data_IF_356419808667
#
_entry.id   IF_356419808667
#
_cell.length_a   1.000
_cell.length_b   1.000
_cell.length_c   1.000
_cell.angle_alpha   90.00
_cell.angle_beta   90.00
_cell.angle_gamma   90.00
#
_symmetry.space_group_name_H-M   'P 1'
#
loop_
_entity.id
_entity.type
_entity.pdbx_description
1 polymer ?
#
# COMPACT_ATOMS: atom_id res chain seq x y z
N UNK A 1 21.27 -0.76 -5.30
CA UNK A 1 20.41 0.37 -5.12
C UNK A 1 18.92 -0.25 -5.44
N UNK A 2 18.14 0.56 -4.07
CA UNK A 2 16.48 0.31 -3.76
C UNK A 2 15.55 0.97 -4.40
N UNK A 3 14.57 0.91 -5.32
CA UNK A 3 13.90 1.69 -5.73
C UNK A 3 13.01 2.76 -4.84
N UNK A 4 12.30 3.64 -5.85
CA UNK A 4 11.65 4.76 -4.84
C UNK A 4 10.75 4.20 -3.75
N UNK A 5 10.13 3.37 -3.75
CA UNK A 5 9.64 2.50 -2.72
C UNK A 5 10.12 2.67 -1.55
N UNK A 6 11.57 1.97 -1.48
CA UNK A 6 12.69 1.89 -0.18
C UNK A 6 12.44 3.27 0.51
N UNK A 7 12.49 4.18 -0.33
CA UNK A 7 13.05 5.40 0.34
C UNK A 7 11.22 6.06 0.94
N UNK A 8 10.40 5.92 0.40
CA UNK A 8 9.06 5.89 0.97
C UNK A 8 9.43 5.19 2.13
N UNK A 9 9.62 4.01 2.28
CA UNK A 9 9.25 3.09 3.32
C UNK A 9 10.04 3.63 4.48
N UNK A 10 11.55 4.03 4.21
CA UNK A 10 12.34 4.39 5.12
C UNK A 10 12.07 5.60 5.91
N UNK A 11 11.15 6.56 5.30
CA UNK A 11 10.83 7.69 5.72
C UNK A 11 9.40 7.58 6.27
N UNK A 12 8.34 6.60 6.11
CA UNK A 12 7.57 5.89 7.17
C UNK A 12 8.18 5.43 8.47
N UNK A 13 8.86 4.84 8.38
CA UNK A 13 9.71 4.41 9.55
C UNK A 13 10.20 5.06 10.59
N UNK A 14 10.91 6.25 9.97
CA UNK A 14 11.48 7.64 11.01
C UNK A 14 10.56 8.63 11.06
N UNK A 15 9.32 8.89 10.48
CA UNK A 15 8.21 9.57 10.53
C UNK A 15 7.11 9.27 12.11
N UNK A 16 6.91 7.39 11.73
CA UNK A 16 6.07 7.36 12.21
C UNK A 16 4.15 7.45 12.04
N UNK A 17 4.20 8.15 10.65
CA UNK A 17 3.20 8.72 9.93
C UNK A 17 2.16 7.85 9.77
N UNK A 18 1.87 6.40 9.70
CA UNK A 18 1.32 5.35 9.64
C UNK A 18 0.94 5.12 10.84
N UNK A 19 0.97 5.12 12.34
CA UNK A 19 0.58 4.56 13.42
C UNK A 19 -0.39 5.15 13.59
N UNK A 20 -1.63 4.29 13.96
CA UNK A 20 -3.20 4.38 14.18
C UNK A 20 -3.87 5.07 12.78
N UNK A 21 -3.71 5.37 11.59
CA UNK A 21 -4.06 5.71 10.88
C UNK A 21 -4.44 4.98 9.84
N UNK A 22 -6.01 4.93 9.37
CA UNK A 22 -6.19 3.83 8.66
C UNK A 22 -5.25 4.56 6.71
N UNK A 23 -4.62 3.12 6.09
CA UNK A 23 -3.75 3.94 5.19
C UNK A 23 -3.94 3.41 3.71
N UNK A 24 -4.19 4.02 2.70
CA UNK A 24 -4.35 3.38 1.38
C UNK A 24 -3.63 4.08 0.86
N UNK A 25 -2.36 3.15 -0.26
CA UNK A 25 -1.69 3.20 -1.07
C UNK A 25 -2.06 2.51 -2.37
N UNK A 26 -1.07 3.64 -3.01
CA UNK A 26 -1.84 3.61 -4.67
C UNK A 26 -0.70 3.05 -5.32
N UNK A 27 -1.23 1.85 -6.51
CA UNK A 27 0.03 1.89 -6.74
C UNK A 27 1.27 1.07 -6.51
N UNK A 28 0.57 0.14 -5.51
CA UNK A 28 1.45 -0.37 -4.41
C UNK A 28 2.33 -1.89 -4.78
N UNK A 29 2.52 -2.09 -5.84
CA UNK A 29 3.19 -2.75 -7.30
C UNK A 29 3.17 -4.19 -6.40
N UNK A 30 4.11 -5.37 -6.81
CA UNK A 30 3.92 -6.88 -6.94
C UNK A 30 5.02 -6.97 -5.73
N UNK A 31 6.38 -5.87 -5.88
CA UNK A 31 7.14 -6.22 -4.64
C UNK A 31 6.98 -6.17 -3.27
N UNK A 32 6.08 -5.11 -2.89
CA UNK A 32 4.97 -4.78 -1.97
C UNK A 32 6.25 -4.22 -0.75
N UNK A 33 6.90 -3.71 -0.94
CA UNK A 33 7.88 -3.18 -0.11
C UNK A 33 7.06 -2.08 1.06
N UNK A 34 6.66 -0.98 0.64
CA UNK A 34 5.83 0.14 1.56
C UNK A 34 4.52 -0.65 1.99
N UNK A 35 4.02 -1.39 1.62
CA UNK A 35 2.52 -2.29 2.24
C UNK A 35 2.80 -2.79 4.02
N UNK A 36 4.60 -4.00 3.01
CA UNK A 36 4.97 -5.06 3.87
C UNK A 36 5.67 -4.38 5.29
N UNK A 37 6.09 -2.78 4.98
CA UNK A 37 6.73 -2.28 6.04
C UNK A 37 5.96 -1.54 6.90
N UNK A 38 5.28 -0.63 6.27
CA UNK A 38 4.10 -0.16 6.74
C UNK A 38 3.19 -0.28 7.79
N UNK A 39 2.13 -1.91 7.21
CA UNK A 39 1.64 -2.68 7.62
C UNK A 39 2.01 -2.82 9.33
N UNK A 40 3.14 -3.31 9.20
CA UNK A 40 4.10 -3.27 10.94
C UNK A 40 3.85 -2.16 11.76
N UNK A 41 4.16 -1.09 10.79
CA UNK A 41 4.18 0.34 11.85
C UNK A 41 2.71 0.50 12.88
N UNK A 42 1.58 -0.77 13.74
CA UNK A 42 0.73 -0.21 13.58
C UNK A 42 -0.20 0.62 13.10
N UNK A 43 -0.32 0.35 11.83
CA UNK A 43 -2.23 1.34 11.20
C UNK A 43 -3.43 0.63 11.97
N UNK A 44 -4.25 1.83 12.14
CA UNK A 44 -5.46 1.16 12.38
C UNK A 44 -6.10 0.22 11.29
N UNK A 45 -5.88 0.31 9.88
CA UNK A 45 -5.83 -0.32 8.72
C UNK A 45 -4.73 0.09 7.76
N UNK A 46 -5.18 -0.94 6.78
CA UNK A 46 -3.71 -0.66 5.67
C UNK A 46 -4.62 -1.45 4.35
N UNK A 47 -4.51 -1.10 3.37
CA UNK A 47 -5.25 -1.06 2.10
C UNK A 47 -4.25 -0.88 1.23
N UNK A 48 -3.66 -2.02 0.41
CA UNK A 48 -2.94 -1.89 -1.21
C UNK A 48 -3.53 -2.11 -2.17
N UNK A 49 -3.42 -1.05 -2.96
CA UNK A 49 -4.07 -1.29 -4.41
C UNK A 49 -3.34 -1.30 -5.66
N UNK A 50 -3.66 -1.81 -6.54
CA UNK A 50 -2.81 -1.51 -7.78
C UNK A 50 -4.10 -2.14 -8.97
N UNK A 51 -3.96 -1.39 -10.15
CA UNK A 51 -4.63 -2.19 -11.29
C UNK A 51 -4.67 -2.95 -11.77
N UNK A 52 -3.41 -3.93 -11.99
CA UNK A 52 -3.23 -5.23 -12.43
C UNK A 52 -3.26 -6.63 -11.19
N UNK A 53 -4.46 -7.26 -11.41
CA UNK A 53 -4.24 -8.51 -10.84
C UNK A 53 -3.00 -9.31 -10.51
N UNK A 54 -2.37 -9.41 -11.39
CA UNK A 54 -1.50 -10.22 -11.16
C UNK A 54 -0.14 -9.76 -10.51
N UNK A 55 -0.36 -8.18 -10.26
CA UNK A 55 0.65 -7.59 -9.23
C UNK A 55 -0.01 -7.78 -8.21
N UNK A 56 -1.30 -8.34 -7.65
CA UNK A 56 -2.13 -7.96 -6.49
C UNK A 56 -1.50 -9.65 -6.08
N UNK A 57 -1.88 -10.21 -7.18
CA UNK A 57 -1.66 -11.93 -6.48
C UNK A 57 -0.18 -12.11 -5.83
N UNK A 58 0.79 -11.19 -7.11
CA UNK A 58 2.29 -11.15 -6.47
C UNK A 58 2.12 -10.88 -4.89
N UNK A 59 1.82 -9.58 -4.62
CA UNK A 59 1.75 -8.78 -3.58
C UNK A 59 1.49 -9.88 -2.35
N UNK A 60 0.18 -10.35 -2.75
CA UNK A 60 -0.10 -11.04 -1.51
C UNK A 60 0.39 -12.50 -1.45
N UNK A 61 1.08 -12.88 -2.27
CA UNK A 61 2.19 -13.84 -2.11
C UNK A 61 3.08 -13.28 -1.23
N UNK A 62 3.95 -12.78 -1.44
CA UNK A 62 4.73 -11.50 -0.97
C UNK A 62 4.60 -11.44 0.92
N UNK A 63 3.34 -10.52 0.67
CA UNK A 63 2.93 -10.75 2.15
C UNK A 63 3.03 -11.87 2.88
N UNK A 64 2.17 -13.09 2.84
CA UNK A 64 2.14 -14.46 3.19
C UNK A 64 3.34 -14.77 3.54
N UNK A 65 4.29 -14.94 2.38
CA UNK A 65 5.76 -15.01 3.04
C UNK A 65 6.30 -14.51 3.88
N UNK A 66 6.14 -12.98 4.06
CA UNK A 66 6.81 -12.60 5.12
C UNK A 66 5.78 -12.38 6.46
N UNK A 67 4.85 -12.98 6.77
CA UNK A 67 3.61 -13.55 7.93
C UNK A 67 3.08 -11.99 7.91
N UNK A 68 2.60 -11.49 6.79
CA UNK A 68 1.62 -10.18 7.02
C UNK A 68 0.25 -10.72 6.46
N UNK A 69 -0.62 -10.43 7.29
CA UNK A 69 -1.71 -10.38 7.26
C UNK A 69 -3.37 -9.67 6.65
N UNK A 70 -2.52 -8.93 7.26
CA UNK A 70 -3.81 -7.81 8.01
C UNK A 70 -3.57 -6.43 7.11
N UNK A 71 -2.98 -6.70 5.86
CA UNK A 71 -3.01 -5.78 4.46
C UNK A 71 -4.18 -6.38 3.69
N UNK A 72 -5.25 -5.26 3.30
CA UNK A 72 -6.04 -5.69 3.02
C UNK A 72 -5.42 -5.49 1.46
N UNK A 73 -5.76 -6.31 0.41
CA UNK A 73 -5.47 -6.45 -1.51
C UNK A 73 -6.52 -5.95 -1.78
N UNK A 74 -6.62 -4.79 -2.59
CA UNK A 74 -8.00 -4.26 -3.30
C UNK A 74 -7.20 -4.05 -5.03
N UNK A 75 -7.85 -4.34 -6.18
CA UNK A 75 -7.92 -3.68 -7.38
C UNK A 75 -8.59 -2.45 -7.31
N UNK A 76 -7.83 -1.74 -7.93
CA UNK A 76 -8.24 0.18 -8.03
C UNK A 76 -7.57 0.27 -9.31
N UNK A 77 -8.58 0.97 -9.70
CA UNK A 77 -8.44 1.84 -11.69
C UNK A 77 -8.24 3.49 -11.34
N UNK A 78 -7.38 4.24 -11.34
CA UNK A 78 -7.58 5.75 -11.07
C UNK A 78 -8.13 6.52 -12.29
N UNK A 79 -8.73 5.47 -13.08
CA UNK A 79 -9.55 6.39 -14.33
C UNK A 79 -11.19 5.81 -14.01
N UNK A 80 -11.63 4.94 -13.83
CA UNK A 80 -12.66 4.46 -13.04
C UNK A 80 -12.68 3.55 -11.60
N UNK A 81 -12.31 5.35 -10.72
CA UNK A 81 -12.42 5.06 -9.08
C UNK A 81 -13.84 4.85 -8.61
N UNK A 82 -14.11 3.89 -8.35
CA UNK A 82 -15.25 3.03 -7.66
C UNK A 82 -15.21 3.82 -5.90
N UNK A 83 -16.84 4.74 -5.45
CA UNK A 83 -16.98 5.22 -4.58
C UNK A 83 -16.66 4.21 -3.83
N UNK A 84 -17.15 3.28 -3.75
CA UNK A 84 -17.33 2.29 -2.58
C UNK A 84 -15.45 1.95 -1.74
N UNK A 85 -14.31 1.75 -2.45
CA UNK A 85 -13.21 1.46 -2.26
C UNK A 85 -12.60 2.37 -1.12
N UNK A 86 -13.13 3.82 -1.84
CA UNK A 86 -13.06 5.18 -0.76
C UNK A 86 -13.79 5.19 0.30
N UNK A 87 -15.00 4.62 0.40
CA UNK A 87 -15.62 4.48 1.29
C UNK A 87 -15.22 3.24 2.34
N UNK A 88 -15.06 2.18 1.74
CA UNK A 88 -14.45 1.21 2.50
C UNK A 88 -13.36 1.68 3.23
N UNK A 89 -12.36 2.14 2.62
CA UNK A 89 -10.78 2.34 3.28
C UNK A 89 -10.87 3.74 3.61
N UNK A 90 -11.84 4.72 3.67
CA UNK A 90 -11.69 5.77 4.76
C UNK A 90 -11.19 6.43 4.95
N UNK A 91 -9.57 6.62 4.14
CA UNK A 91 -7.96 7.02 4.50
C UNK A 91 -7.82 7.59 4.90
N UNK A 92 -7.07 8.63 6.03
CA UNK A 92 -6.25 9.51 6.84
C UNK A 92 -5.14 9.39 5.70
N UNK A 93 -4.22 8.64 5.25
CA UNK A 93 -3.06 8.62 5.07
C UNK A 93 -2.98 8.16 3.48
N UNK A 94 -3.03 8.82 2.74
CA UNK A 94 -2.49 7.88 1.21
C UNK A 94 -0.99 7.99 1.13
N UNK A 95 -0.75 6.88 0.56
CA UNK A 95 0.84 6.61 0.02
C UNK A 95 1.13 6.64 -1.26
N UNK A 96 1.87 6.60 -2.04
CA UNK A 96 2.02 6.90 -3.64
C UNK A 96 3.40 7.02 -3.46
N UNK A 97 4.55 5.66 -4.23
CA UNK A 97 5.67 6.01 -4.41
C UNK A 97 5.68 5.74 -6.48
N UNK A 98 6.31 6.67 -7.19
CA UNK A 98 6.89 6.63 -8.40
C UNK A 98 5.60 6.12 -9.54
N UNK A 99 4.76 7.05 -8.81
CA UNK A 99 2.53 6.98 -9.52
C UNK A 99 2.71 8.20 -10.70
N UNK A 100 3.64 9.28 -10.35
CA UNK A 100 3.77 10.03 -11.35
C UNK A 100 4.90 10.46 -12.41
N UNK A 101 4.44 10.24 -13.27
CA UNK A 101 5.67 10.37 -14.72
C UNK A 101 4.89 11.33 -15.26
N UNK A 102 6.28 12.42 -16.08
CA UNK A 102 6.44 13.13 -16.77
C UNK A 102 6.14 12.96 -18.38
#
# INVERSE_FOLDING_TARGET
MGGVGFFLAEYCLMSSIVSGKRCLELGCGGTGVVSTICSRMDPRAYMATDYNDEVLEKLSSNLVDNNVHEVMVRRLDWFDVDDAILAESAPELILLSDTVRE
#
